data_IF_002518346174
#
_entry.id   IF_002518346174
#
_cell.length_a   1.000
_cell.length_b   1.000
_cell.length_c   1.000
_cell.angle_alpha   90.00
_cell.angle_beta   90.00
_cell.angle_gamma   90.00
#
_symmetry.space_group_name_H-M   'P 1'
#
loop_
_entity.id
_entity.type
_entity.pdbx_description
1 polymer ?
#
# COMPACT_ATOMS: atom_id res chain seq x y z
N UNK A 1 8.73 -13.80 13.32
CA UNK A 1 7.55 -12.80 13.27
C UNK A 1 6.19 -13.37 14.25
N UNK A 2 5.91 -13.10 15.03
CA UNK A 2 4.82 -13.23 15.98
C UNK A 2 3.93 -12.36 15.19
N UNK A 3 2.28 -12.49 15.34
CA UNK A 3 1.15 -11.46 14.55
C UNK A 3 1.61 -9.63 15.66
N UNK A 4 2.31 -10.07 16.87
CA UNK A 4 2.42 -9.05 17.44
C UNK A 4 3.19 -8.08 16.42
N UNK A 5 4.36 -8.99 15.75
CA UNK A 5 5.35 -7.73 15.09
C UNK A 5 4.58 -6.96 14.21
N UNK A 6 4.01 -7.93 12.79
CA UNK A 6 3.49 -6.89 11.77
C UNK A 6 2.91 -5.67 12.35
N UNK A 7 1.87 -6.31 12.98
CA UNK A 7 0.91 -4.64 13.54
C UNK A 7 1.61 -3.58 14.18
N UNK A 8 3.08 -3.98 14.83
CA UNK A 8 3.96 -2.91 15.06
C UNK A 8 5.01 -2.29 13.88
N UNK A 9 5.50 -3.56 13.00
CA UNK A 9 6.05 -2.78 12.14
C UNK A 9 5.32 -1.62 11.06
N UNK A 10 3.66 -2.52 10.56
CA UNK A 10 2.81 -1.70 9.80
C UNK A 10 2.27 -0.29 10.59
N UNK A 11 2.08 0.00 11.98
CA UNK A 11 1.75 0.81 12.69
C UNK A 11 3.26 1.92 12.39
N UNK A 12 4.41 1.42 12.94
CA UNK A 12 5.64 2.81 12.88
C UNK A 12 5.57 2.68 11.10
N UNK A 13 5.77 1.93 10.04
CA UNK A 13 5.39 2.30 8.43
C UNK A 13 4.34 3.25 8.37
N UNK A 14 3.23 2.76 9.20
CA UNK A 14 2.16 4.06 8.68
C UNK A 14 2.40 5.21 9.09
N UNK A 15 2.77 5.83 10.63
CA UNK A 15 3.14 6.67 11.11
C UNK A 15 4.64 7.81 10.33
N UNK A 16 5.52 6.30 9.51
CA UNK A 16 6.75 7.21 8.76
C UNK A 16 6.02 7.75 7.26
N UNK A 17 5.09 7.04 6.97
CA UNK A 17 4.64 7.58 5.60
C UNK A 17 3.66 9.24 6.02
N UNK A 18 2.81 8.75 7.07
CA UNK A 18 2.03 10.12 7.45
C UNK A 18 2.96 11.03 7.69
N UNK A 19 3.70 11.11 7.99
CA UNK A 19 5.06 12.12 8.14
C UNK A 19 5.39 12.83 6.95
N UNK A 20 5.63 11.68 5.94
CA UNK A 20 5.92 12.56 4.72
C UNK A 20 4.58 13.10 4.02
N UNK A 21 3.88 12.38 4.29
CA UNK A 21 2.73 13.19 3.88
C UNK A 21 2.55 14.72 4.08
N UNK A 22 2.98 14.45 5.91
CA UNK A 22 2.54 16.34 5.82
C UNK A 22 3.83 16.95 5.69
N UNK A 23 5.13 16.42 5.56
CA UNK A 23 6.31 17.26 4.66
C UNK A 23 5.89 17.52 3.30
N UNK A 24 5.32 16.54 2.65
CA UNK A 24 4.42 17.17 1.02
C UNK A 24 3.89 18.12 1.06
N UNK A 25 3.09 18.33 2.16
CA UNK A 25 2.17 19.07 2.70
C UNK A 25 2.41 20.49 2.63
N UNK A 26 3.71 21.31 3.34
CA UNK A 26 4.54 22.24 3.23
C UNK A 26 4.86 22.17 1.99
N UNK A 27 4.95 22.36 0.97
CA UNK A 27 5.41 22.38 -0.71
C UNK A 27 3.98 22.78 -1.12
N UNK A 28 3.72 23.93 -1.62
CA UNK A 28 2.53 24.98 -2.27
C UNK A 28 2.33 23.97 -4.19
N UNK A 29 3.12 23.33 -4.50
CA UNK A 29 2.69 22.40 -5.24
C UNK A 29 2.15 21.15 -5.59
N UNK A 30 2.33 20.71 -4.03
CA UNK A 30 1.27 19.10 -3.92
C UNK A 30 -0.23 19.71 -2.93
N UNK A 31 -0.26 20.86 -2.30
CA UNK A 31 -1.19 21.12 -1.81
C UNK A 31 -2.64 20.63 -2.31
N UNK A 32 -2.84 21.15 -3.96
CA UNK A 32 -4.00 20.87 -4.24
C UNK A 32 -4.73 19.28 -3.97
N UNK A 33 -3.95 18.35 -4.26
CA UNK A 33 -3.23 17.33 -4.63
C UNK A 33 -3.35 16.28 -3.69
N UNK A 34 -3.19 16.95 -2.10
CA UNK A 34 -3.80 16.18 -0.96
C UNK A 34 -4.34 15.07 -0.90
N UNK A 35 -5.42 15.78 -1.33
CA UNK A 35 -6.50 14.59 -1.07
C UNK A 35 -6.17 13.25 -1.90
N UNK A 36 -5.54 13.19 -3.18
CA UNK A 36 -5.45 11.58 -4.34
C UNK A 36 -4.12 11.38 -3.30
N UNK A 37 -3.51 11.74 -2.49
CA UNK A 37 -2.05 11.08 -1.62
C UNK A 37 -2.89 10.58 -0.04
N UNK A 38 -3.66 11.20 0.45
CA UNK A 38 -4.31 10.58 1.42
C UNK A 38 -5.51 9.70 1.45
N UNK A 39 -6.11 9.65 -0.01
CA UNK A 39 -6.87 8.34 -0.69
C UNK A 39 -6.02 7.29 -0.80
N UNK A 40 -5.01 7.46 -1.55
CA UNK A 40 -3.94 6.43 -1.90
C UNK A 40 -3.49 5.95 -0.87
N UNK A 41 -2.86 6.62 0.55
CA UNK A 41 -2.80 6.26 1.41
C UNK A 41 -3.67 4.93 2.45
N UNK A 42 -4.76 5.69 2.50
CA UNK A 42 -5.89 4.80 3.21
C UNK A 42 -6.02 3.25 2.86
N UNK A 43 -6.33 3.64 0.94
CA UNK A 43 -6.12 2.29 0.28
C UNK A 43 -5.05 1.30 0.75
N UNK A 44 -3.54 2.14 0.55
CA UNK A 44 -2.95 0.85 0.88
C UNK A 44 -2.70 0.37 2.50
N UNK A 45 -3.48 0.82 3.21
CA UNK A 45 -3.12 0.37 4.53
C UNK A 45 -4.20 -0.49 4.50
N UNK A 46 -5.37 -0.24 3.77
CA UNK A 46 -6.78 -1.36 3.97
C UNK A 46 -6.15 -2.86 3.19
N UNK A 47 -5.54 -2.75 2.24
CA UNK A 47 -4.83 -3.73 1.29
C UNK A 47 -4.24 -4.58 1.83
N UNK A 48 -2.99 -3.64 2.50
CA UNK A 48 -1.75 -4.08 3.27
C UNK A 48 -2.18 -5.20 4.22
N UNK A 49 -3.24 -4.52 5.10
CA UNK A 49 -3.83 -4.83 5.96
C UNK A 49 -4.83 -6.62 5.48
N UNK A 50 -5.69 -6.09 4.69
CA UNK A 50 -6.50 -7.33 4.61
C UNK A 50 -5.62 -8.28 4.04
N UNK A 51 -4.42 -8.42 2.73
CA UNK A 51 -3.75 -9.05 2.37
C UNK A 51 -2.69 -9.51 3.86
N UNK A 52 -2.28 -9.18 4.45
CA UNK A 52 -1.74 -9.88 6.11
C UNK A 52 -2.37 -10.96 6.40
N UNK A 53 -4.04 -10.46 6.81
CA UNK A 53 -5.19 -11.57 7.36
C UNK A 53 -5.69 -12.24 6.10
N UNK A 54 -5.72 -11.91 5.08
CA UNK A 54 -5.63 -13.33 4.08
C UNK A 54 -4.65 -14.40 4.10
N UNK A 55 -3.24 -14.02 4.15
CA UNK A 55 -2.08 -14.44 4.40
C UNK A 55 -1.87 -15.64 5.23
N UNK A 56 -2.65 -15.44 7.11
CA UNK A 56 -2.47 -15.90 7.51
C UNK A 56 -3.50 -17.13 7.36
N UNK A 57 -4.38 -16.85 6.56
CA UNK A 57 -4.95 -18.34 6.59
C UNK A 57 -4.73 -19.11 5.37
N UNK A 58 -4.19 -18.23 4.47
CA UNK A 58 -3.92 -18.75 3.54
C UNK A 58 -2.36 -20.06 3.14
N UNK A 59 -1.25 -19.34 4.31
CA UNK A 59 -0.40 -20.39 4.98
C UNK A 59 -0.88 -21.81 5.77
N UNK A 60 -1.61 -21.46 6.61
CA UNK A 60 -2.22 -22.86 7.18
C UNK A 60 -2.94 -23.71 6.68
N UNK A 61 -3.36 -23.16 5.36
CA UNK A 61 -4.38 -24.26 4.35
C UNK A 61 -3.69 -25.06 3.34
N UNK A 62 -4.01 -26.06 3.05
CA UNK A 62 -3.62 -27.72 2.80
C UNK A 62 -3.33 -27.14 0.92
N UNK A 63 -4.02 -26.11 0.40
CA UNK A 63 -3.30 -25.77 -0.74
C UNK A 63 -2.44 -25.01 -1.55
N UNK A 64 -1.01 -25.28 -1.57
CA UNK A 64 -0.13 -24.91 -1.49
C UNK A 64 0.06 -23.48 -2.76
N UNK A 65 -0.93 -23.91 -3.80
CA UNK A 65 -1.60 -22.72 -4.47
C UNK A 65 -2.17 -21.40 -4.16
N UNK A 66 -2.34 -21.63 -3.14
CA UNK A 66 -3.84 -20.73 -2.44
C UNK A 66 -3.04 -18.89 -2.15
N UNK A 67 -1.69 -19.04 -1.49
CA UNK A 67 -1.16 -18.49 -0.93
C UNK A 67 -0.23 -17.30 -2.71
N UNK A 68 0.09 -18.20 -3.20
CA UNK A 68 0.43 -17.66 -4.71
C UNK A 68 -0.72 -16.92 -5.47
N UNK A 69 -1.75 -17.22 -5.56
CA UNK A 69 -2.99 -16.97 -5.95
C UNK A 69 -3.24 -16.03 -5.20
N UNK A 70 -3.04 -15.29 -3.65
CA UNK A 70 -3.47 -14.61 -3.43
C UNK A 70 -2.27 -13.35 -3.15
N UNK A 71 -0.47 -13.34 -3.36
CA UNK A 71 -0.07 -12.72 -3.68
C UNK A 71 -0.48 -12.05 -5.06
N UNK A 72 -0.84 -12.70 -5.95
CA UNK A 72 -0.68 -12.18 -7.29
C UNK A 72 -2.52 -11.36 -7.36
N UNK A 73 -3.09 -11.91 -7.00
CA UNK A 73 -4.57 -10.92 -6.61
C UNK A 73 -3.95 -10.20 -6.00
N UNK A 74 -3.48 -9.62 -4.68
CA UNK A 74 -3.03 -8.51 -4.59
C UNK A 74 -2.12 -7.30 -5.27
N UNK A 75 -1.40 -7.98 -6.02
CA UNK A 75 -0.33 -6.99 -6.78
C UNK A 75 -1.51 -6.23 -7.93
N UNK A 76 -2.24 -7.20 -8.59
CA UNK A 76 -2.89 -6.22 -9.67
C UNK A 76 -4.31 -5.69 -8.63
N UNK A 77 -4.89 -5.94 -7.63
CA UNK A 77 -5.87 -5.04 -7.00
C UNK A 77 -5.20 -3.85 -7.18
N UNK A 78 -3.51 -3.63 -6.01
CA UNK A 78 -3.27 -2.68 -6.15
C UNK A 78 -2.63 -1.67 -7.55
N UNK A 79 -2.21 -2.12 -8.52
CA UNK A 79 -2.15 -1.70 -9.67
C UNK A 79 -3.20 -0.74 -9.92
N UNK A 80 -4.39 -1.85 -10.45
CA UNK A 80 -5.55 -1.20 -10.99
C UNK A 80 -5.87 -0.22 -10.00
N UNK A 81 -6.32 -0.82 -8.66
CA UNK A 81 -6.69 0.61 -7.74
C UNK A 81 -5.99 1.60 -7.79
N UNK A 82 -4.70 2.00 -8.08
CA UNK A 82 -3.81 3.19 -7.87
C UNK A 82 -3.97 3.86 -9.14
N UNK A 83 -4.40 3.17 -10.70
CA UNK A 83 -4.95 3.54 -11.93
C UNK A 83 -6.14 4.40 -11.48
N UNK A 84 -6.90 3.59 -10.96
CA UNK A 84 -8.43 3.52 -11.72
C UNK A 84 -8.37 5.23 -9.98
N UNK A 85 -8.03 4.93 -9.42
CA UNK A 85 -7.94 6.23 -8.17
C UNK A 85 -7.23 7.18 -9.03
N UNK A 86 -6.45 7.44 -9.49
CA UNK A 86 -5.62 8.40 -10.40
C UNK A 86 -6.26 8.82 -11.44
N UNK A 87 -6.84 8.07 -12.28
CA UNK A 87 -8.01 8.09 -13.51
C UNK A 87 -9.33 9.15 -13.03
N UNK A 88 -9.69 8.63 -12.01
CA UNK A 88 -10.99 9.56 -11.52
C UNK A 88 -10.67 10.65 -10.78
N UNK A 89 -9.67 11.07 -10.24
CA UNK A 89 -9.15 11.95 -9.47
C UNK A 89 -8.64 13.09 -10.59
N UNK A 90 -8.08 12.61 -11.75
CA UNK A 90 -7.30 13.77 -12.90
C UNK A 90 -8.48 14.00 -13.72
N UNK A 91 -9.99 13.11 -13.49
CA UNK A 91 -10.99 13.58 -14.01
C UNK A 91 -11.96 14.58 -14.13
N UNK A 92 -11.78 14.45 -12.68
CA UNK A 92 -13.01 15.37 -11.28
C UNK A 92 -12.14 16.54 -11.06
N UNK A 93 -11.20 16.74 -10.83
CA UNK A 93 -10.27 17.77 -10.14
C UNK A 93 -9.70 18.62 -11.24
N UNK A 94 -9.19 17.94 -12.71
CA UNK A 94 -8.06 18.21 -13.10
C UNK A 94 -6.94 19.06 -12.80
N UNK A 95 -5.70 18.29 -12.55
CA UNK A 95 -4.96 18.92 -11.70
C UNK A 95 -4.08 19.90 -12.46
N UNK A 96 -3.92 20.93 -12.39
CA UNK A 96 -2.40 21.76 -13.41
C UNK A 96 -1.40 21.53 -13.05
N UNK A 97 -1.04 21.07 -11.93
CA UNK A 97 0.57 20.19 -11.46
C UNK A 97 0.84 19.18 -12.85
N UNK A 98 1.63 18.84 -13.27
CA UNK A 98 2.13 17.91 -14.13
C UNK A 98 2.64 16.34 -13.09
N UNK A 99 3.21 16.72 -12.00
CA UNK A 99 3.82 16.32 -10.50
C UNK A 99 3.08 15.51 -10.03
N UNK A 100 1.16 16.20 -9.95
CA UNK A 100 0.75 15.80 -8.91
C UNK A 100 0.45 14.31 -8.35
N UNK A 101 0.86 13.61 -8.76
CA UNK A 101 0.82 12.05 -8.78
C UNK A 101 2.34 11.33 -7.95
N UNK A 102 3.10 12.10 -7.79
CA UNK A 102 4.11 11.92 -7.52
C UNK A 102 3.92 11.25 -5.92
N UNK A 103 3.71 11.91 -5.55
CA UNK A 103 3.21 11.68 -3.46
C UNK A 103 2.53 10.70 -3.45
N UNK A 104 1.61 9.97 -4.18
CA UNK A 104 0.65 9.20 -4.20
C UNK A 104 1.28 7.83 -4.74
N UNK A 105 2.25 7.85 -5.75
CA UNK A 105 3.32 6.97 -6.35
C UNK A 105 4.25 6.23 -4.89
N UNK A 106 4.95 7.40 -4.62
CA UNK A 106 5.82 7.15 -3.01
C UNK A 106 4.46 6.24 -2.31
N UNK A 107 4.11 6.46 -2.16
CA UNK A 107 3.05 5.59 -1.17
C UNK A 107 2.92 4.04 -1.43
N UNK A 108 2.59 4.41 -2.71
CA UNK A 108 2.41 2.99 -3.41
C UNK A 108 3.55 2.05 -3.13
N UNK A 109 5.03 2.53 -3.71
CA UNK A 109 6.48 2.05 -3.49
C UNK A 109 6.86 1.44 -2.05
N UNK A 110 6.40 2.85 -1.17
CA UNK A 110 6.74 2.01 0.08
C UNK A 110 6.03 1.17 0.69
N UNK A 111 4.69 0.82 0.92
CA UNK A 111 3.27 -0.29 1.27
C UNK A 111 4.12 -1.46 0.73
N UNK A 112 4.65 -1.36 -0.95
CA UNK A 112 4.91 -2.54 -1.80
C UNK A 112 6.08 -3.47 -1.44
N UNK A 113 7.09 -2.55 -0.98
CA UNK A 113 8.68 -2.74 -0.50
C UNK A 113 8.32 -2.99 0.98
N UNK A 114 7.61 -2.59 1.78
CA UNK A 114 7.50 -3.23 3.25
C UNK A 114 6.41 -4.76 3.01
N UNK A 115 5.43 -4.80 2.21
CA UNK A 115 4.79 -6.19 2.34
C UNK A 115 5.65 -7.19 1.50
N UNK A 116 6.14 -6.84 0.25
CA UNK A 116 7.00 -7.69 -0.55
C UNK A 116 8.19 -8.54 0.55
N UNK A 117 8.99 -7.30 1.12
CA UNK A 117 10.04 -7.96 2.87
C UNK A 117 9.24 -8.72 3.69
N UNK A 118 8.47 -8.51 3.95
CA UNK A 118 7.24 -9.42 4.64
C UNK A 118 6.51 -10.83 4.52
N UNK A 119 6.23 -10.38 3.09
CA UNK A 119 5.94 -12.06 2.27
C UNK A 119 7.28 -12.95 2.56
N UNK A 120 8.58 -12.24 2.21
CA UNK A 120 9.38 -13.42 1.90
C UNK A 120 10.30 -13.41 2.89
N UNK A 121 9.83 -13.11 4.22
CA UNK A 121 10.41 -13.79 5.73
C UNK A 121 9.06 -14.73 6.25
N UNK A 122 7.80 -14.63 5.52
CA UNK A 122 6.76 -15.03 6.04
C UNK A 122 7.06 -16.88 5.55
N UNK A 123 7.82 -16.67 4.20
CA UNK A 123 7.68 -17.97 3.57
C UNK A 123 9.04 -18.93 3.77
N UNK A 124 9.54 -18.00 4.24
CA UNK A 124 11.07 -18.60 4.48
C UNK A 124 11.42 -19.43 5.85
N UNK A 125 9.69 -19.10 6.62
CA UNK A 125 9.98 -19.50 8.09
C UNK A 125 9.32 -20.64 8.39
N UNK A 126 8.01 -21.15 6.79
CA UNK A 126 7.26 -22.33 6.50
C UNK A 126 8.16 -23.42 6.08
N UNK A 127 9.21 -23.27 5.74
CA UNK A 127 10.39 -24.21 5.71
C UNK A 127 11.08 -24.39 6.44
#
# INVERSE_FOLDING_TARGET
MTDNSFWKYFGFLSGVVFLIILLFYQFDSFKPDILLTIIGYIFMMLATSAFYLASIKAINSTNKMAFIQLVMFNVMLKIVGFMVIAAIYYKIVHPEEKYFIIPFLVIYFIYTIFETGFIYNLALKNK
#
